data_IF_044998366190
#
_entry.id   IF_044998366190
#
_cell.length_a   1.000
_cell.length_b   1.000
_cell.length_c   1.000
_cell.angle_alpha   90.00
_cell.angle_beta   90.00
_cell.angle_gamma   90.00
#
_symmetry.space_group_name_H-M   'P 1'
#
loop_
_entity.id
_entity.type
_entity.pdbx_description
1 polymer ?
#
# COMPACT_ATOMS: atom_id res chain seq x y z
N UNK A 1 -39.66 -51.44 -11.76
CA UNK A 1 -38.08 -51.17 -10.74
C UNK A 1 -37.96 -49.42 -10.73
N UNK A 2 -37.69 -48.87 -9.85
CA UNK A 2 -37.42 -47.80 -9.83
C UNK A 2 -35.45 -47.29 -8.99
N UNK A 3 -35.02 -47.14 -10.20
CA UNK A 3 -33.41 -47.02 -10.20
C UNK A 3 -33.33 -45.65 -9.01
N UNK A 4 -32.65 -46.19 -7.84
CA UNK A 4 -32.19 -44.80 -6.98
C UNK A 4 -30.32 -45.02 -7.27
N UNK A 5 -30.44 -43.47 -7.76
CA UNK A 5 -28.94 -42.64 -7.90
C UNK A 5 -28.61 -42.24 -6.86
N UNK A 6 -27.67 -42.85 -6.48
CA UNK A 6 -27.03 -42.40 -5.09
C UNK A 6 -25.75 -41.68 -5.74
N UNK A 7 -25.81 -40.25 -5.05
CA UNK A 7 -25.08 -39.05 -5.03
C UNK A 7 -23.72 -39.06 -3.88
N UNK A 8 -22.62 -39.22 -4.30
CA UNK A 8 -21.59 -39.01 -3.19
C UNK A 8 -21.11 -37.56 -3.22
N UNK A 9 -21.61 -36.93 -2.48
CA UNK A 9 -20.93 -35.75 -2.21
C UNK A 9 -19.42 -35.71 -1.22
N UNK A 10 -18.65 -35.55 -1.41
CA UNK A 10 -17.10 -35.93 -1.57
C UNK A 10 -16.85 -33.84 -0.94
N UNK A 11 -17.44 -34.53 0.76
CA UNK A 11 -16.72 -32.81 0.65
C UNK A 11 -15.16 -32.58 1.17
N UNK A 12 -14.68 -31.76 -0.05
CA UNK A 12 -13.18 -31.76 -0.04
C UNK A 12 -13.04 -30.07 1.18
N UNK A 13 -12.50 -30.59 2.17
CA UNK A 13 -11.99 -29.96 3.19
C UNK A 13 -10.94 -29.32 2.29
N UNK A 14 -10.97 -28.28 2.12
CA UNK A 14 -9.80 -27.52 1.59
C UNK A 14 -8.98 -26.43 3.17
N UNK A 15 -8.14 -27.63 3.21
CA UNK A 15 -6.90 -27.20 4.27
C UNK A 15 -5.77 -25.86 3.59
N UNK A 16 -6.35 -24.67 3.80
CA UNK A 16 -5.12 -23.66 3.39
C UNK A 16 -4.61 -23.63 4.58
N UNK A 17 -3.27 -24.49 3.82
CA UNK A 17 -2.40 -24.10 4.33
C UNK A 17 -1.69 -23.01 3.59
N UNK A 18 -1.18 -21.80 4.05
CA UNK A 18 -0.70 -20.94 4.00
C UNK A 18 0.61 -21.50 3.49
N UNK A 19 1.18 -21.34 2.42
CA UNK A 19 2.16 -21.33 1.98
C UNK A 19 2.78 -20.12 2.10
N UNK A 20 3.85 -19.98 3.10
CA UNK A 20 4.64 -19.26 3.64
C UNK A 20 5.74 -18.99 2.20
N UNK A 21 5.30 -17.98 0.89
CA UNK A 21 6.42 -18.22 0.37
C UNK A 21 7.99 -17.47 1.05
N UNK A 22 8.85 -18.19 0.35
CA UNK A 22 10.09 -18.10 1.02
C UNK A 22 10.32 -16.88 0.36
N UNK A 23 10.94 -15.62 1.05
CA UNK A 23 11.04 -14.88 0.99
C UNK A 23 12.19 -14.43 -0.53
N UNK A 24 11.90 -13.13 -1.30
CA UNK A 24 12.30 -12.79 -2.10
C UNK A 24 13.74 -12.16 -1.72
N UNK A 25 14.93 -12.43 -2.13
CA UNK A 25 16.78 -12.63 -2.15
C UNK A 25 16.65 -11.30 -1.80
N UNK A 26 16.07 -10.21 -1.37
CA UNK A 26 15.92 -8.83 -1.34
C UNK A 26 15.07 -8.26 -0.83
N UNK A 27 13.95 -8.92 -0.51
CA UNK A 27 12.82 -7.99 -0.02
C UNK A 27 12.30 -7.52 -0.74
N UNK A 28 11.97 -7.22 -1.62
CA UNK A 28 11.35 -6.62 -2.69
C UNK A 28 10.16 -7.63 -3.08
N UNK A 29 8.64 -7.15 -3.17
CA UNK A 29 7.78 -7.99 -3.85
C UNK A 29 7.00 -6.67 -4.72
N UNK A 30 6.42 -7.69 -5.82
CA UNK A 30 5.63 -6.88 -6.99
C UNK A 30 4.50 -7.70 -7.01
N UNK A 31 4.44 -9.01 -6.13
CA UNK A 31 2.47 -9.42 -6.77
C UNK A 31 2.44 -9.74 -4.83
N UNK A 32 1.39 -9.64 -4.50
CA UNK A 32 0.44 -8.93 -3.60
C UNK A 32 -0.08 -10.31 -2.98
N UNK A 33 -0.04 -11.09 -4.45
CA UNK A 33 -0.27 -13.06 -3.46
C UNK A 33 1.00 -13.34 -3.11
N UNK A 34 2.24 -13.14 -3.04
CA UNK A 34 3.58 -13.71 -3.38
C UNK A 34 4.37 -12.67 -2.01
N UNK A 35 3.60 -12.54 -1.03
CA UNK A 35 4.01 -11.35 0.45
C UNK A 35 4.53 -12.14 1.26
N UNK A 36 5.45 -11.41 2.19
CA UNK A 36 5.47 -11.60 3.73
C UNK A 36 4.33 -11.53 4.49
N UNK A 37 4.26 -12.29 6.04
CA UNK A 37 3.17 -11.92 7.01
C UNK A 37 3.24 -10.25 6.96
N UNK A 38 3.84 -9.51 7.25
CA UNK A 38 4.29 -8.52 7.75
C UNK A 38 3.05 -7.57 6.88
N UNK A 39 2.94 -7.87 5.75
CA UNK A 39 2.13 -7.35 4.47
C UNK A 39 0.61 -7.20 4.97
N UNK A 40 -0.02 -8.22 5.21
CA UNK A 40 -1.43 -8.49 5.93
C UNK A 40 -1.38 -7.70 7.02
N UNK A 41 -0.39 -7.15 8.10
CA UNK A 41 -0.71 -6.10 9.05
C UNK A 41 0.09 -4.26 8.71
N UNK A 42 0.52 -4.18 7.64
CA UNK A 42 0.68 -3.22 6.83
C UNK A 42 -0.91 -2.36 6.40
N UNK A 43 -0.84 -0.81 7.09
CA UNK A 43 -2.04 -0.47 6.34
C UNK A 43 -2.15 1.09 7.34
N UNK A 44 -3.81 1.44 6.65
CA UNK A 44 -4.60 2.42 7.79
C UNK A 44 -5.36 1.63 8.43
N UNK A 45 -5.63 2.13 9.60
CA UNK A 45 -6.59 2.13 10.61
C UNK A 45 -7.37 3.24 11.34
N UNK A 46 -8.70 2.72 11.34
CA UNK A 46 -9.24 3.86 12.09
C UNK A 46 -10.96 3.65 12.97
N UNK A 47 -11.01 4.53 13.63
CA UNK A 47 -11.85 4.03 14.94
C UNK A 47 -11.96 5.16 16.01
N UNK A 48 -11.93 5.15 17.07
CA UNK A 48 -11.98 5.39 18.02
C UNK A 48 -10.77 5.40 19.30
N UNK A 49 -10.61 6.18 19.92
CA UNK A 49 -9.97 6.07 21.42
C UNK A 49 -10.54 6.96 22.08
N UNK A 50 -10.51 7.39 23.20
CA UNK A 50 -10.59 7.87 24.56
C UNK A 50 -9.73 9.12 24.27
N UNK A 51 -10.91 10.34 24.41
CA UNK A 51 -10.68 11.61 23.59
C UNK A 51 -10.76 11.66 21.78
N UNK A 52 -11.58 10.57 21.61
CA UNK A 52 -12.13 10.97 20.20
C UNK A 52 -11.71 9.94 18.65
N UNK A 53 -12.36 10.08 17.64
CA UNK A 53 -11.84 10.08 16.45
C UNK A 53 -10.51 9.50 16.31
N UNK A 54 -9.77 8.29 16.46
CA UNK A 54 -8.24 8.07 15.86
C UNK A 54 -7.91 7.62 14.23
N UNK A 55 -6.76 7.38 13.92
CA UNK A 55 -6.36 7.07 12.56
C UNK A 55 -4.58 6.53 13.36
N UNK A 56 -4.66 5.26 12.67
CA UNK A 56 -3.24 4.71 12.80
C UNK A 56 -2.75 4.60 11.44
N UNK A 57 -1.20 4.31 11.41
CA UNK A 57 -0.39 3.63 9.93
C UNK A 57 0.21 3.20 11.09
N UNK A 58 0.37 1.44 10.11
CA UNK A 58 1.19 0.44 10.64
C UNK A 58 2.17 0.22 9.48
N UNK A 59 3.50 0.63 9.31
CA UNK A 59 4.37 0.45 8.72
C UNK A 59 5.23 -0.75 8.79
N UNK A 60 5.27 -1.85 7.63
CA UNK A 60 6.10 -3.37 7.96
C UNK A 60 7.78 -2.69 7.87
N UNK A 61 8.55 -3.10 8.96
CA UNK A 61 10.26 -2.86 8.59
C UNK A 61 10.70 -4.10 8.30
N UNK A 62 10.22 -5.25 8.39
CA UNK A 62 10.36 -6.44 7.71
C UNK A 62 10.63 -7.48 8.70
N UNK A 63 10.87 -8.68 9.05
CA UNK A 63 11.20 -9.78 9.94
C UNK A 63 10.29 -9.15 11.29
N UNK A 64 8.66 -9.28 11.06
CA UNK A 64 8.23 -9.24 11.90
C UNK A 64 7.87 -7.74 12.68
N UNK A 65 8.93 -6.61 12.07
CA UNK A 65 9.08 -5.58 12.54
C UNK A 65 8.17 -4.54 12.53
N UNK A 66 7.65 -3.65 12.90
CA UNK A 66 6.88 -2.46 12.65
C UNK A 66 7.11 -1.06 13.47
N UNK A 67 7.18 0.36 12.67
CA UNK A 67 6.50 1.51 13.06
C UNK A 67 5.32 1.94 13.23
N UNK A 68 4.84 2.69 14.50
CA UNK A 68 3.57 3.10 14.23
C UNK A 68 3.67 4.47 14.39
N UNK A 69 2.33 4.77 13.27
CA UNK A 69 2.12 6.72 13.85
C UNK A 69 0.48 6.71 13.93
N UNK A 70 0.49 6.94 15.24
CA UNK A 70 -0.84 7.53 15.63
C UNK A 70 -1.30 8.92 14.93
N UNK A 71 -2.56 8.75 14.81
CA UNK A 71 -2.97 10.48 14.38
C UNK A 71 -4.66 10.51 14.94
N UNK A 72 -4.29 11.68 16.08
CA UNK A 72 -5.50 12.30 16.51
C UNK A 72 -6.21 13.12 15.94
N UNK A 73 -7.82 12.56 15.72
CA UNK A 73 -8.72 13.21 14.86
C UNK A 73 -8.95 12.22 13.84
N UNK A 74 -7.62 11.63 13.26
CA UNK A 74 -8.72 10.62 12.01
C UNK A 74 -7.24 10.43 11.41
N UNK A 75 -6.92 9.62 9.86
CA UNK A 75 -5.98 9.67 9.00
C UNK A 75 -6.06 10.91 8.66
N UNK A 76 -4.57 10.82 7.88
CA UNK A 76 -3.99 12.26 6.34
C UNK A 76 -4.87 12.11 5.76
N UNK A 77 -5.72 12.93 5.23
CA UNK A 77 -7.17 13.60 4.20
C UNK A 77 -8.33 13.12 5.03
N UNK A 78 -8.29 12.71 5.90
CA UNK A 78 -9.85 12.01 6.80
C UNK A 78 -9.47 12.09 7.78
N UNK A 79 -9.98 13.49 8.39
CA UNK A 79 -10.23 14.03 10.03
C UNK A 79 -9.15 14.84 10.79
N UNK A 80 -7.29 14.16 10.21
CA UNK A 80 -6.23 14.68 10.95
C UNK A 80 -6.18 16.19 10.63
N UNK A 81 -5.96 16.76 11.43
CA UNK A 81 -5.91 18.29 11.35
C UNK A 81 -4.53 19.15 10.56
N UNK A 82 -3.37 17.68 10.19
CA UNK A 82 -2.23 17.98 9.69
C UNK A 82 -1.15 18.64 10.62
N UNK A 83 -1.51 18.75 11.53
CA UNK A 83 -0.56 19.75 12.59
C UNK A 83 0.52 18.50 12.88
N UNK A 84 1.61 18.09 12.62
CA UNK A 84 2.66 16.87 12.54
C UNK A 84 2.97 16.68 13.85
N UNK A 85 2.86 18.01 14.98
CA UNK A 85 3.64 17.78 16.38
C UNK A 85 2.70 17.10 16.76
N UNK A 86 1.29 16.84 16.67
CA UNK A 86 0.29 15.97 17.65
C UNK A 86 0.41 14.76 17.19
N UNK A 87 1.57 13.91 16.22
CA UNK A 87 1.59 12.76 15.63
C UNK A 87 2.10 11.89 16.68
N UNK A 88 1.56 10.75 17.20
CA UNK A 88 2.21 9.96 18.50
C UNK A 88 2.88 8.75 17.45
N UNK A 89 4.15 8.55 17.92
CA UNK A 89 5.27 7.64 17.25
C UNK A 89 4.93 6.41 17.91
N UNK A 90 5.41 5.32 17.51
CA UNK A 90 5.43 4.35 18.19
C UNK A 90 6.55 3.06 17.74
N UNK A 91 6.69 1.62 18.39
CA UNK A 91 7.15 0.70 17.45
C UNK A 91 6.62 -0.56 17.58
N UNK A 92 6.61 -1.55 17.22
CA UNK A 92 5.91 -2.55 16.90
C UNK A 92 6.37 -3.87 16.64
N UNK A 93 6.58 -5.37 17.40
CA UNK A 93 6.41 -6.20 16.81
C UNK A 93 5.88 -7.39 16.54
N UNK A 94 5.76 -8.82 15.87
CA UNK A 94 5.30 -9.96 15.89
C UNK A 94 5.79 -10.62 16.63
N UNK A 95 5.38 -11.37 17.28
CA UNK A 95 5.77 -12.65 18.13
C UNK A 95 4.75 -13.76 18.89
N UNK A 96 4.99 -14.99 18.63
CA UNK A 96 3.74 -16.11 18.51
C UNK A 96 2.57 -16.11 17.89
N UNK A 97 2.74 -14.85 16.63
CA UNK A 97 1.74 -14.99 15.53
C UNK A 97 0.68 -13.49 16.40
N UNK A 98 1.38 -12.51 17.28
CA UNK A 98 0.29 -11.84 18.07
C UNK A 98 1.28 -10.31 17.72
N UNK A 99 0.96 -9.61 16.85
CA UNK A 99 1.46 -8.02 16.61
C UNK A 99 1.00 -7.18 17.95
N UNK A 100 1.75 -6.59 18.35
CA UNK A 100 1.89 -5.78 19.92
C UNK A 100 2.88 -4.87 19.46
N UNK A 101 2.81 -3.59 20.04
CA UNK A 101 3.26 -2.28 19.69
C UNK A 101 2.97 -1.29 20.96
N UNK A 102 3.67 -0.53 21.45
CA UNK A 102 4.40 0.54 22.68
C UNK A 102 4.45 1.64 21.85
N UNK A 103 3.59 3.18 22.16
CA UNK A 103 3.83 4.17 21.73
C UNK A 103 4.51 4.92 22.57
N UNK A 104 5.12 6.31 22.18
CA UNK A 104 6.30 6.94 22.83
C UNK A 104 5.25 7.85 24.54
N UNK A 105 4.23 7.45 24.27
CA UNK A 105 3.16 7.81 25.30
C UNK A 105 3.05 6.97 26.83
N UNK A 106 3.32 5.78 26.16
CA UNK A 106 3.65 4.66 27.25
C UNK A 106 2.02 3.62 26.53
N UNK A 107 1.09 4.30 26.31
CA UNK A 107 0.12 3.60 25.48
C UNK A 107 0.44 2.23 24.99
N UNK A 108 -0.22 1.12 24.75
CA UNK A 108 0.43 -0.34 24.57
C UNK A 108 -1.09 -0.89 23.29
N UNK A 109 -0.09 -1.45 22.58
CA UNK A 109 -1.73 -1.56 21.50
C UNK A 109 -0.59 -2.92 20.86
N UNK A 110 -2.29 -3.95 20.66
CA UNK A 110 -2.21 -5.19 19.89
C UNK A 110 -2.99 -5.14 18.96
N UNK A 111 -2.56 -6.07 17.38
CA UNK A 111 -3.59 -5.75 15.84
C UNK A 111 -3.72 -7.75 15.83
N UNK A 112 -5.14 -7.76 15.83
CA UNK A 112 -5.68 -9.05 15.29
C UNK A 112 -6.89 -9.21 14.86
N UNK A 113 -6.45 -10.05 13.59
CA UNK A 113 -8.15 -9.79 12.78
C UNK A 113 -8.04 -8.61 12.15
N UNK A 114 -7.18 -7.25 11.62
CA UNK A 114 -7.47 -6.33 11.69
C UNK A 114 -8.24 -5.49 12.18
N UNK A 115 -7.76 -5.35 13.60
CA UNK A 115 -8.35 -4.68 14.42
C UNK A 115 -7.03 -4.46 15.59
N UNK A 116 -7.02 -2.68 15.50
CA UNK A 116 -6.06 -2.79 17.08
C UNK A 116 -6.82 -2.37 17.80
N UNK A 117 -6.08 -3.04 19.44
CA UNK A 117 -6.52 -2.36 20.55
C UNK A 117 -6.11 -1.93 21.08
N UNK A 118 -6.68 -0.71 21.65
CA UNK A 118 -5.45 0.52 22.13
C UNK A 118 -5.32 0.40 24.30
N UNK A 119 -4.41 -0.22 24.55
CA UNK A 119 -4.58 -0.04 26.02
C UNK A 119 -3.64 0.98 26.64
N UNK A 120 -4.49 1.66 28.14
CA UNK A 120 -3.77 2.76 28.62
C UNK A 120 -3.76 2.22 29.86
N UNK A 121 -2.96 1.65 31.07
CA UNK A 121 -2.63 1.49 32.63
C UNK A 121 -3.63 0.23 32.57
N UNK A 122 -3.65 -0.54 31.74
CA UNK A 122 -4.32 -2.02 31.95
C UNK A 122 -5.72 -1.98 31.30
N UNK A 123 -6.33 -1.04 31.26
CA UNK A 123 -8.05 -0.74 30.40
C UNK A 123 -8.17 -0.70 29.33
N UNK A 124 -8.99 -1.17 28.40
CA UNK A 124 -9.05 -0.94 26.80
C UNK A 124 -9.20 0.59 26.61
N UNK A 125 -9.13 1.70 26.24
CA UNK A 125 -9.28 2.90 26.26
C UNK A 125 -9.32 2.70 24.18
N UNK A 126 -9.31 1.96 23.77
CA UNK A 126 -9.97 2.35 22.14
C UNK A 126 -9.69 1.07 21.10
N UNK A 127 -10.24 1.19 20.02
CA UNK A 127 -10.11 0.29 19.09
C UNK A 127 -9.92 1.00 17.75
N UNK A 128 -8.93 0.59 16.35
CA UNK A 128 -9.00 0.83 15.00
C UNK A 128 -9.58 -0.29 14.31
N UNK A 129 -10.07 -0.32 13.40
CA UNK A 129 -10.54 -1.46 12.63
C UNK A 129 -9.68 -0.89 10.87
N UNK A 130 -9.19 -2.17 10.33
CA UNK A 130 -8.28 -1.64 8.97
C UNK A 130 -9.20 -0.75 8.33
N UNK A 131 -8.64 0.14 7.60
CA UNK A 131 -9.46 0.71 6.11
C UNK A 131 -8.42 0.50 5.12
N UNK A 132 -9.26 0.32 3.53
CA UNK A 132 -8.98 0.01 2.71
C UNK A 132 -9.51 1.18 1.81
N UNK A 133 -7.93 2.47 1.00
CA UNK A 133 -8.56 3.75 0.73
C UNK A 133 -8.86 2.93 -1.17
N UNK A 134 -9.31 3.45 -1.76
CA UNK A 134 -9.59 3.09 -3.73
C UNK A 134 -9.24 4.61 -3.91
N UNK A 135 -8.79 4.78 -4.90
CA UNK A 135 -8.67 6.04 -5.86
C UNK A 135 -9.88 6.18 -6.35
N UNK A 136 -10.98 7.37 -5.95
CA UNK A 136 -12.26 7.57 -7.00
C UNK A 136 -11.98 7.41 -8.39
N UNK A 137 -10.73 7.75 -9.65
CA UNK A 137 -10.07 7.52 -10.16
C UNK A 137 -9.46 5.95 -11.14
N UNK A 138 -9.45 5.23 -10.11
CA UNK A 138 -9.19 4.21 -10.10
C UNK A 138 -9.59 2.50 -11.39
N UNK A 139 -9.00 2.98 -12.42
CA UNK A 139 -9.78 2.41 -13.60
C UNK A 139 -10.93 3.34 -14.06
N UNK A 140 -10.45 4.57 -14.27
CA UNK A 140 -11.46 5.64 -14.95
C UNK A 140 -11.07 5.04 -16.22
N UNK A 141 -12.07 4.94 -17.29
CA UNK A 141 -11.92 5.24 -18.62
C UNK A 141 -11.68 6.49 -19.51
N UNK A 142 -10.43 6.33 -20.27
CA UNK A 142 -10.14 7.68 -20.63
C UNK A 142 -11.65 8.15 -21.41
N UNK A 143 -11.27 9.59 -21.33
CA UNK A 143 -12.82 10.40 -21.82
C UNK A 143 -12.59 9.99 -23.32
N UNK A 144 -13.46 10.76 -23.47
CA UNK A 144 -13.63 10.88 -25.51
C UNK A 144 -12.78 11.93 -25.71
N UNK A 145 -12.04 11.13 -26.85
CA UNK A 145 -10.57 12.07 -27.79
C UNK A 145 -9.65 11.75 -26.82
N UNK A 146 -9.50 11.42 -25.96
CA UNK A 146 -7.91 11.08 -25.00
C UNK A 146 -7.83 9.86 -25.88
N UNK A 147 -5.95 9.77 -26.15
CA UNK A 147 -5.52 9.07 -26.49
C UNK A 147 -4.52 7.73 -25.37
N UNK A 148 -5.06 7.03 -25.52
CA UNK A 148 -4.92 5.27 -24.82
C UNK A 148 -3.24 5.21 -25.07
N UNK A 149 -2.56 5.43 -24.17
CA UNK A 149 -1.19 5.18 -23.93
C UNK A 149 -1.05 3.66 -23.92
N UNK A 150 -2.14 3.06 -22.60
CA UNK A 150 -1.93 1.67 -22.00
C UNK A 150 -3.15 1.86 -21.15
N UNK A 151 -4.12 0.31 -21.88
CA UNK A 151 -5.57 -0.04 -20.83
C UNK A 151 -5.52 -1.06 -20.07
N UNK A 152 -4.03 -1.52 -19.56
CA UNK A 152 -4.04 -2.37 -18.68
C UNK A 152 -4.13 -3.47 -19.05
N UNK A 153 -4.48 -4.07 -20.19
CA UNK A 153 -4.73 -5.40 -21.02
C UNK A 153 -3.95 -5.86 -21.98
N UNK A 154 -3.91 -5.42 -23.73
CA UNK A 154 -3.36 -6.07 -24.51
C UNK A 154 -2.82 -4.67 -24.90
N UNK A 155 -3.23 -3.55 -25.20
CA UNK A 155 -3.39 -2.48 -25.90
C UNK A 155 -1.74 -1.71 -25.07
N UNK A 156 -1.28 -0.76 -25.75
CA UNK A 156 -0.12 0.27 -25.64
C UNK A 156 1.30 -0.26 -25.13
N UNK A 157 1.84 -1.65 -24.81
CA UNK A 157 3.44 -1.59 -24.54
C UNK A 157 3.84 -1.47 -25.70
N UNK A 158 3.32 -1.87 -26.68
CA UNK A 158 4.32 -1.39 -27.97
C UNK A 158 4.34 0.03 -28.25
N UNK A 159 3.61 1.33 -28.03
CA UNK A 159 3.27 2.40 -27.97
C UNK A 159 4.84 3.03 -27.33
N UNK A 160 5.65 2.11 -26.43
CA UNK A 160 6.58 2.78 -25.67
C UNK A 160 8.04 2.48 -25.94
N UNK A 161 8.76 3.15 -26.49
CA UNK A 161 10.39 2.56 -26.52
C UNK A 161 10.77 2.00 -25.42
N UNK A 162 11.23 0.70 -25.38
CA UNK A 162 11.37 0.17 -23.86
C UNK A 162 10.05 -0.85 -23.63
N UNK A 163 9.31 -0.34 -24.05
CA UNK A 163 8.01 -0.51 -23.65
C UNK A 163 8.12 -2.73 -23.23
N UNK A 164 7.41 -2.86 -21.89
CA UNK A 164 7.15 -4.30 -21.45
C UNK A 164 6.13 -4.58 -20.73
N UNK A 165 5.56 -5.84 -20.28
CA UNK A 165 4.43 -6.11 -19.93
C UNK A 165 4.97 -6.99 -19.29
N UNK A 166 4.16 -7.03 -17.24
CA UNK A 166 4.52 -8.19 -16.65
C UNK A 166 3.56 -9.32 -16.66
N UNK A 167 3.73 -9.99 -16.01
CA UNK A 167 3.18 -11.33 -16.22
C UNK A 167 1.57 -10.97 -15.80
N UNK A 168 1.22 -10.36 -14.84
CA UNK A 168 -0.42 -9.59 -14.81
C UNK A 168 -0.42 -8.83 -15.35
N UNK A 169 -0.31 -7.96 -16.64
CA UNK A 169 -0.63 -7.60 -17.73
C UNK A 169 0.04 -5.57 -17.28
N UNK A 170 0.55 -5.88 -16.60
CA UNK A 170 0.97 -3.98 -16.52
C UNK A 170 2.49 -3.50 -17.33
N UNK A 171 2.34 -2.62 -17.67
CA UNK A 171 3.42 -1.83 -18.31
C UNK A 171 4.40 -1.92 -17.12
N UNK A 172 5.78 -2.54 -17.16
CA UNK A 172 6.50 -2.31 -16.64
C UNK A 172 7.08 -0.68 -16.76
N UNK A 173 8.08 -0.25 -15.93
CA UNK A 173 9.03 0.60 -15.78
C UNK A 173 10.14 1.26 -16.83
N UNK A 174 10.71 1.60 -16.79
CA UNK A 174 12.28 1.72 -17.66
C UNK A 174 11.36 2.53 -19.52
N UNK A 175 10.16 3.04 -19.94
CA UNK A 175 9.94 3.33 -21.34
C UNK A 175 9.38 4.67 -21.23
N UNK A 176 9.01 5.07 -22.70
CA UNK A 176 9.29 6.53 -22.91
C UNK A 176 8.19 6.27 -23.99
N UNK A 177 6.70 7.09 -23.84
CA UNK A 177 6.58 6.86 -25.42
C UNK A 177 6.75 7.18 -26.75
N UNK A 178 6.63 6.51 -27.54
CA UNK A 178 7.04 6.85 -28.82
C UNK A 178 6.28 8.30 -29.64
N UNK A 179 5.07 8.72 -29.29
CA UNK A 179 4.19 9.60 -29.38
C UNK A 179 4.96 10.90 -28.31
N UNK A 180 4.86 12.30 -29.12
CA UNK A 180 5.81 13.34 -28.75
C UNK A 180 4.11 13.77 -28.38
N UNK A 181 3.86 14.83 -27.31
CA UNK A 181 3.32 15.46 -26.88
C UNK A 181 3.14 17.28 -26.53
N UNK A 182 2.55 18.14 -26.61
CA UNK A 182 3.02 19.57 -26.49
C UNK A 182 2.33 19.55 -25.03
N UNK A 183 1.00 20.67 -24.93
CA UNK A 183 0.18 20.68 -24.05
C UNK A 183 -0.48 19.20 -23.50
N UNK A 184 -1.00 18.82 -22.03
CA UNK A 184 -1.31 17.56 -22.35
C UNK A 184 -2.55 17.44 -20.60
N UNK A 185 -3.02 16.93 -20.58
CA UNK A 185 -3.75 16.56 -19.37
C UNK A 185 -3.83 14.67 -19.78
N UNK A 186 -2.93 14.51 -18.49
CA UNK A 186 -2.73 12.73 -18.35
C UNK A 186 -3.24 11.70 -17.53
N UNK A 187 -3.85 10.58 -17.05
CA UNK A 187 -4.35 10.02 -16.48
C UNK A 187 -3.20 8.81 -16.50
N UNK A 188 -2.31 8.43 -14.94
CA UNK A 188 -1.30 7.46 -15.14
C UNK A 188 -1.56 6.78 -13.82
N UNK A 189 -2.52 5.63 -13.70
CA UNK A 189 -1.98 4.62 -12.09
C UNK A 189 -1.14 3.37 -12.29
N UNK A 190 -0.35 3.87 -10.97
CA UNK A 190 0.76 3.11 -10.58
C UNK A 190 0.73 2.24 -9.86
N UNK A 191 1.29 1.20 -9.57
CA UNK A 191 1.67 0.25 -8.04
C UNK A 191 3.22 0.01 -7.95
N UNK A 192 3.54 0.51 -6.79
CA UNK A 192 4.81 0.25 -6.37
C UNK A 192 4.95 -0.86 -5.78
N UNK A 193 6.27 -1.61 -5.89
CA UNK A 193 6.58 -2.50 -5.26
C UNK A 193 6.53 -2.66 -3.79
N UNK A 194 6.21 -3.62 -2.86
CA UNK A 194 6.25 -3.56 -1.20
C UNK A 194 7.76 -3.97 -1.30
N UNK A 195 7.99 -3.16 -0.10
CA UNK A 195 9.97 -3.00 -0.26
C UNK A 195 9.83 -2.82 1.92
N UNK A 196 9.57 -3.73 2.30
CA UNK A 196 9.70 -3.55 3.90
C UNK A 196 10.48 -3.06 4.71
N UNK A 197 11.75 -3.89 3.96
CA UNK A 197 13.01 -3.61 4.30
C UNK A 197 14.17 -2.14 3.73
N UNK A 198 13.13 -1.34 2.76
CA UNK A 198 13.33 -0.30 2.10
C UNK A 198 13.01 1.35 2.63
N UNK A 199 14.04 2.41 3.01
CA UNK A 199 13.22 3.30 2.94
C UNK A 199 13.52 4.47 2.64
N UNK A 200 12.94 5.87 2.85
CA UNK A 200 13.41 6.95 1.70
C UNK A 200 13.45 6.76 0.15
N UNK A 201 13.93 7.18 -0.41
CA UNK A 201 14.18 7.23 -1.77
C UNK A 201 14.55 5.72 -2.60
N UNK A 202 14.35 4.48 -1.64
CA UNK A 202 14.50 3.23 -1.54
C UNK A 202 13.63 2.33 -1.95
N UNK A 203 12.86 3.46 -1.57
CA UNK A 203 11.28 2.46 -1.09
C UNK A 203 10.45 3.05 -2.16
N UNK A 204 10.38 1.92 -3.60
CA UNK A 204 9.37 1.93 -4.93
C UNK A 204 9.94 3.34 -5.42
N UNK A 205 10.91 4.06 -5.74
CA UNK A 205 10.96 4.87 -6.88
C UNK A 205 10.80 4.61 -8.11
N UNK A 206 10.11 5.64 -9.11
CA UNK A 206 9.82 5.45 -10.25
C UNK A 206 9.89 7.47 -10.21
N UNK A 207 9.64 8.01 -11.66
CA UNK A 207 9.02 9.14 -11.74
C UNK A 207 7.94 9.14 -13.41
N UNK A 208 7.40 10.07 -13.33
CA UNK A 208 6.70 10.48 -14.17
C UNK A 208 7.31 11.76 -14.83
N UNK A 209 7.91 11.68 -16.19
CA UNK A 209 8.78 12.88 -16.91
C UNK A 209 7.83 13.44 -17.93
N UNK A 210 7.10 14.54 -17.82
CA UNK A 210 6.52 15.07 -18.73
C UNK A 210 8.23 16.12 -19.39
N UNK A 211 7.02 16.26 -20.78
CA UNK A 211 8.30 16.35 -21.80
C UNK A 211 9.75 15.91 -21.62
N UNK A 212 10.05 14.49 -20.99
CA UNK A 212 11.08 14.15 -20.41
C UNK A 212 12.05 15.04 -20.07
N UNK A 213 11.49 15.90 -19.13
CA UNK A 213 12.41 17.05 -18.07
C UNK A 213 12.42 16.82 -16.59
N UNK A 214 10.41 17.03 -16.65
CA UNK A 214 10.12 18.15 -15.32
C UNK A 214 9.64 16.32 -14.84
N UNK A 215 10.25 16.21 -13.78
CA UNK A 215 9.70 14.38 -12.62
C UNK A 215 8.69 14.80 -12.00
N UNK A 216 7.73 14.28 -12.05
CA UNK A 216 6.65 13.93 -11.10
C UNK A 216 7.08 12.97 -10.64
N UNK A 217 7.54 13.18 -9.16
CA UNK A 217 7.85 11.72 -8.07
C UNK A 217 6.82 10.45 -8.14
N UNK A 218 7.12 9.11 -8.62
CA UNK A 218 6.62 8.09 -7.99
C UNK A 218 7.28 7.50 -6.81
N UNK A 219 6.74 7.28 -5.79
CA UNK A 219 7.27 6.89 -4.64
C UNK A 219 6.13 6.32 -3.77
N UNK A 220 6.47 4.79 -3.04
CA UNK A 220 5.96 4.32 -2.07
C UNK A 220 6.17 5.10 -0.53
N UNK A 221 5.53 6.36 -0.67
CA UNK A 221 5.22 7.43 0.27
C UNK A 221 4.51 7.34 1.29
N UNK A 222 4.12 5.96 1.76
CA UNK A 222 3.03 5.58 2.74
C UNK A 222 3.85 6.15 4.19
N UNK A 223 3.13 6.87 5.19
CA UNK A 223 3.32 7.26 6.36
C UNK A 223 4.65 7.98 6.54
N UNK A 224 5.12 8.75 5.46
CA UNK A 224 6.28 9.33 5.14
C UNK A 224 5.61 10.74 5.74
N UNK A 225 6.58 12.07 5.64
CA UNK A 225 6.59 13.40 5.84
C UNK A 225 5.75 14.03 4.60
N UNK A 226 5.73 13.68 3.48
CA UNK A 226 5.31 14.47 2.31
C UNK A 226 6.39 15.37 2.13
N UNK A 227 7.45 15.35 1.87
CA UNK A 227 8.73 16.46 1.44
C UNK A 227 8.50 16.79 -0.06
N UNK A 228 9.00 17.60 -1.02
CA UNK A 228 9.12 18.11 -2.35
C UNK A 228 9.60 16.51 -3.04
N UNK A 229 10.17 15.78 -2.49
CA UNK A 229 10.79 14.35 -3.22
C UNK A 229 10.29 13.28 -3.04
N UNK A 230 8.98 13.18 -2.28
CA UNK A 230 7.93 12.23 -2.12
C UNK A 230 7.11 12.51 -3.40
N UNK A 231 6.40 11.15 -3.17
CA UNK A 231 5.13 11.25 -4.41
C UNK A 231 4.26 12.12 -4.53
N UNK A 232 4.09 12.59 -5.68
CA UNK A 232 3.59 13.71 -6.24
C UNK A 232 4.37 15.36 -6.48
N UNK A 233 5.56 14.64 -5.54
CA UNK A 233 6.32 16.37 -5.56
C UNK A 233 7.02 16.37 -6.99
N UNK A 234 7.62 17.43 -7.50
CA UNK A 234 7.94 18.04 -8.67
C UNK A 234 9.87 17.65 -8.14
N UNK A 235 10.39 16.88 -8.50
CA UNK A 235 11.59 16.40 -8.22
C UNK A 235 12.69 17.75 -8.50
N UNK A 236 13.26 18.56 -7.96
CA UNK A 236 14.71 20.09 -8.21
C UNK A 236 15.62 19.10 -8.60
N UNK A 237 16.34 18.23 -8.09
CA UNK A 237 17.56 17.81 -8.41
C UNK A 237 17.38 16.79 -9.63
N UNK A 238 18.46 17.48 -10.48
CA UNK A 238 18.55 17.29 -11.87
C UNK A 238 19.33 15.82 -12.25
N UNK A 239 18.14 14.66 -12.91
CA UNK A 239 19.24 13.41 -13.82
C UNK A 239 20.64 14.11 -14.20
#
# INVERSE_FOLDING_TARGET
>A
MKRKTFIILSLITIFNHSLISAPSKKGTYIDPANVDADYAIQGEYRGEVEGGDAGGQIIALGDGKFDVVGYPGGLPGDGWDGNKENRIRGKGETKDGVTSFIMETGSKGSIKDGVITIMKDGAKVGSLKRVVRESPTLGAKAPEGAVVLFDGKDHGADLWKGGRMSKDGLLMEGCTSKQTFSDFKIHIEFRTPYKPKARGQGRGNSGFYAHGRYEVQVLDSFALEGHHNECGGIYSTKA
#
